data_IF_735961205416
#
_entry.id   IF_735961205416
#
_cell.length_a   1.000
_cell.length_b   1.000
_cell.length_c   1.000
_cell.angle_alpha   90.00
_cell.angle_beta   90.00
_cell.angle_gamma   90.00
#
_symmetry.space_group_name_H-M   'P 1'
#
loop_
_entity.id
_entity.type
_entity.pdbx_description
1 polymer ?
#
# COMPACT_ATOMS: atom_id res chain seq x y z
N UNK A 1 8.21 7.66 21.98
CA UNK A 1 9.29 6.36 23.18
C UNK A 1 10.18 7.22 24.40
N UNK A 2 9.98 6.96 25.28
CA UNK A 2 10.58 7.51 26.23
C UNK A 2 11.33 6.30 27.29
N UNK A 3 12.89 6.39 27.35
CA UNK A 3 13.43 5.60 27.94
C UNK A 3 14.41 5.89 28.58
N UNK A 4 14.63 5.41 30.12
CA UNK A 4 15.27 5.49 30.73
C UNK A 4 16.83 4.74 30.75
N UNK A 5 18.21 5.86 30.28
CA UNK A 5 18.70 5.14 29.62
C UNK A 5 20.07 4.72 30.94
N UNK A 6 20.97 3.80 31.09
CA UNK A 6 21.90 3.48 32.00
C UNK A 6 22.90 4.31 31.57
N UNK A 7 23.43 5.13 32.70
CA UNK A 7 25.01 5.83 32.56
C UNK A 7 25.55 5.61 31.28
N UNK A 8 25.93 4.06 31.29
CA UNK A 8 27.28 3.42 30.18
C UNK A 8 26.62 3.66 28.50
N UNK A 9 25.13 4.00 28.07
CA UNK A 9 24.79 4.33 26.59
C UNK A 9 24.12 5.56 26.37
N UNK A 10 25.24 6.31 26.99
CA UNK A 10 25.47 7.84 26.74
C UNK A 10 26.63 7.87 25.28
N UNK A 11 27.32 6.95 25.57
CA UNK A 11 28.60 6.91 24.54
C UNK A 11 28.36 6.29 23.16
N UNK A 12 27.10 5.49 23.08
CA UNK A 12 26.50 5.02 21.66
C UNK A 12 26.63 5.80 21.16
N UNK A 13 25.99 5.73 19.20
CA UNK A 13 25.50 6.08 18.92
C UNK A 13 23.87 5.87 18.99
N UNK A 14 22.94 6.63 18.37
CA UNK A 14 21.43 6.77 18.25
C UNK A 14 21.16 4.96 17.51
N UNK A 15 21.95 4.97 16.71
CA UNK A 15 21.82 3.30 15.64
C UNK A 15 22.42 2.61 16.74
N UNK A 16 23.27 2.48 17.13
CA UNK A 16 23.54 1.19 18.43
C UNK A 16 22.14 1.35 19.62
N UNK A 17 21.87 2.59 19.71
CA UNK A 17 21.07 2.22 20.73
C UNK A 17 19.94 1.72 20.35
N UNK A 18 18.94 1.97 19.31
CA UNK A 18 18.18 1.18 18.49
C UNK A 18 18.69 -0.18 17.83
N UNK A 19 18.94 -0.77 17.88
CA UNK A 19 19.92 -2.23 17.89
C UNK A 19 19.61 -2.76 18.79
N UNK A 20 19.80 -2.18 20.26
CA UNK A 20 20.13 -2.79 21.72
C UNK A 20 18.66 -2.96 22.20
N UNK A 21 17.66 -1.37 21.71
CA UNK A 21 16.34 -1.52 22.10
C UNK A 21 15.17 -2.68 21.36
N UNK A 22 15.75 -2.43 19.35
CA UNK A 22 14.68 -3.29 19.07
C UNK A 22 15.25 -4.12 18.09
N UNK A 23 16.09 -5.04 18.93
CA UNK A 23 17.18 -6.27 18.10
C UNK A 23 16.31 -6.69 16.75
N UNK A 24 17.36 -7.20 16.16
CA UNK A 24 16.81 -7.93 14.63
C UNK A 24 16.54 -9.60 15.21
N UNK A 25 17.30 -10.23 16.22
CA UNK A 25 16.60 -11.40 16.60
C UNK A 25 15.96 -11.83 17.56
N UNK A 26 14.72 -13.08 16.91
CA UNK A 26 13.77 -13.40 18.28
C UNK A 26 14.28 -13.43 19.54
N UNK A 27 15.74 -14.16 20.08
CA UNK A 27 15.99 -14.08 21.31
C UNK A 27 16.32 -12.48 21.64
N UNK A 28 16.79 -11.72 21.72
CA UNK A 28 16.88 -10.61 21.92
C UNK A 28 15.80 -9.86 21.54
N UNK A 29 14.82 -10.07 21.02
CA UNK A 29 13.41 -9.28 21.22
C UNK A 29 12.55 -9.96 22.37
N UNK A 30 12.56 -11.03 22.83
CA UNK A 30 12.09 -11.91 23.74
C UNK A 30 12.59 -11.04 25.27
N UNK A 31 14.06 -11.07 25.33
CA UNK A 31 15.12 -10.28 26.41
C UNK A 31 14.36 -8.88 26.36
N UNK A 32 14.17 -8.11 25.62
CA UNK A 32 14.08 -6.87 25.66
C UNK A 32 12.48 -6.47 25.84
N UNK A 33 11.66 -7.27 25.20
CA UNK A 33 10.26 -7.66 25.42
C UNK A 33 10.01 -7.81 27.61
N UNK A 34 10.46 -8.69 27.60
CA UNK A 34 10.49 -9.19 29.21
C UNK A 34 10.92 -7.99 30.65
N UNK A 35 11.99 -6.61 29.71
CA UNK A 35 12.13 -6.32 30.84
C UNK A 35 11.18 -4.22 30.30
N UNK A 36 10.04 -4.90 29.75
CA UNK A 36 9.16 -3.89 29.26
C UNK A 36 7.62 -3.79 31.00
N UNK A 37 7.78 -2.64 31.63
CA UNK A 37 7.04 -2.43 32.53
C UNK A 37 5.47 -2.78 32.52
N UNK A 38 5.28 -3.92 32.70
CA UNK A 38 3.58 -4.21 31.66
C UNK A 38 2.90 -4.01 33.27
N UNK A 39 2.87 -3.17 34.66
CA UNK A 39 2.36 -2.95 35.58
C UNK A 39 2.07 -1.34 35.39
N UNK A 40 3.15 -0.68 35.09
CA UNK A 40 2.58 0.37 35.18
C UNK A 40 1.89 1.02 33.96
N UNK A 41 2.59 0.25 32.54
CA UNK A 41 1.56 0.40 31.12
C UNK A 41 1.38 -0.71 30.46
N UNK A 42 0.09 -1.88 30.86
CA UNK A 42 0.08 -2.86 30.42
C UNK A 42 0.24 -2.68 28.36
N UNK A 43 0.21 -1.39 28.14
CA UNK A 43 -0.06 -1.73 26.64
C UNK A 43 1.97 -1.87 25.96
N UNK A 44 2.22 -1.55 26.57
CA UNK A 44 3.66 -1.83 26.19
C UNK A 44 4.53 -2.79 25.08
N UNK A 45 3.85 -4.01 25.69
CA UNK A 45 3.95 -5.04 24.65
C UNK A 45 3.68 -5.05 23.11
N UNK A 46 2.46 -4.34 23.05
CA UNK A 46 1.88 -4.34 22.18
C UNK A 46 2.74 -2.50 21.12
N UNK A 47 2.50 -1.63 21.93
CA UNK A 47 3.77 -0.58 21.15
C UNK A 47 4.82 -0.98 21.23
N UNK A 48 5.89 -1.96 22.20
CA UNK A 48 7.24 -2.35 21.15
C UNK A 48 6.93 -2.98 20.38
N UNK A 49 6.19 -3.81 20.16
CA UNK A 49 5.98 -4.72 19.03
C UNK A 49 5.27 -4.27 17.46
N UNK A 50 5.00 -2.67 17.74
CA UNK A 50 4.77 -1.75 16.63
C UNK A 50 6.23 -1.04 16.53
N UNK A 51 6.72 -1.12 17.19
CA UNK A 51 8.24 -0.39 16.84
C UNK A 51 9.68 -1.54 16.49
N UNK A 52 9.21 -2.39 16.80
CA UNK A 52 10.37 -3.58 16.69
C UNK A 52 9.89 -3.76 14.53
N UNK A 53 8.86 -4.09 14.29
CA UNK A 53 7.98 -4.17 13.12
C UNK A 53 8.72 -2.69 12.53
N UNK A 54 8.70 -1.04 12.90
CA UNK A 54 9.14 -0.42 12.08
C UNK A 54 10.37 -0.28 12.04
N UNK A 55 11.42 -1.23 12.69
CA UNK A 55 12.87 -0.87 12.91
C UNK A 55 13.31 -2.23 11.74
N UNK A 56 12.52 -3.58 11.71
CA UNK A 56 12.86 -4.39 10.75
C UNK A 56 12.51 -3.93 9.65
N UNK A 57 10.85 -3.20 8.77
CA UNK A 57 11.05 -2.62 8.02
C UNK A 57 12.16 -1.71 7.33
N UNK A 58 12.30 -0.53 8.66
CA UNK A 58 13.52 -0.28 7.73
C UNK A 58 14.60 -0.85 7.78
N UNK A 59 14.96 -1.98 8.43
CA UNK A 59 16.65 -2.94 7.50
C UNK A 59 16.25 -3.62 6.90
N UNK A 60 15.12 -3.77 6.06
CA UNK A 60 14.67 -4.15 5.52
C UNK A 60 14.60 -3.50 4.25
N UNK A 61 15.03 -1.95 3.90
CA UNK A 61 14.89 -1.22 2.99
C UNK A 61 13.40 -0.43 2.86
N UNK A 62 12.34 -0.81 3.19
CA UNK A 62 10.92 -0.23 3.23
C UNK A 62 10.97 0.72 3.15
N UNK A 63 11.20 1.54 4.38
CA UNK A 63 11.53 3.16 4.81
C UNK A 63 12.78 3.39 4.94
N UNK A 64 12.99 5.07 4.87
CA UNK A 64 13.76 5.82 5.63
C UNK A 64 13.16 6.19 7.23
N UNK A 65 13.83 6.01 7.91
CA UNK A 65 14.00 6.51 9.75
C UNK A 65 14.37 7.71 9.92
N UNK A 66 13.40 8.58 10.18
CA UNK A 66 14.21 9.82 10.59
C UNK A 66 13.91 10.00 12.27
N UNK A 67 14.96 10.66 12.96
CA UNK A 67 14.78 10.89 13.91
C UNK A 67 15.17 11.90 14.31
N UNK A 68 13.94 12.23 15.80
CA UNK A 68 14.28 13.62 16.55
C UNK A 68 14.07 13.56 18.07
N UNK A 69 14.34 14.17 18.77
CA UNK A 69 14.73 14.32 20.26
C UNK A 69 14.25 15.38 20.64
N UNK A 70 13.24 14.64 21.79
CA UNK A 70 12.52 15.86 22.70
C UNK A 70 10.32 15.57 22.52
N UNK A 71 10.01 17.01 23.03
CA UNK A 71 8.91 16.88 22.86
C UNK A 71 8.56 17.54 22.00
N UNK A 72 7.12 17.46 20.97
CA UNK A 72 6.26 17.78 19.76
C UNK A 72 7.34 17.56 18.63
N UNK A 73 7.87 16.44 17.92
CA UNK A 73 8.75 16.54 17.25
C UNK A 73 10.28 17.00 16.86
N UNK A 74 10.25 17.58 18.12
CA UNK A 74 11.75 18.32 18.66
C UNK A 74 12.70 18.45 17.42
N UNK A 75 13.78 18.38 17.86
CA UNK A 75 15.51 18.70 16.71
C UNK A 75 15.58 17.23 16.15
N UNK A 76 15.65 17.28 14.53
CA UNK A 76 16.12 16.45 14.11
C UNK A 76 17.38 15.65 14.88
N UNK A 77 17.67 14.58 14.41
CA UNK A 77 19.02 14.01 14.88
C UNK A 77 19.28 12.51 14.06
N UNK A 78 20.92 12.73 13.88
CA UNK A 78 21.17 11.56 13.04
C UNK A 78 21.08 10.56 13.56
N UNK A 79 21.11 9.31 12.83
CA UNK A 79 21.57 7.94 13.37
C UNK A 79 22.53 7.82 14.36
N UNK A 80 23.61 8.36 13.42
CA UNK A 80 25.17 8.28 14.25
C UNK A 80 25.38 9.53 15.16
N UNK A 81 24.77 10.32 15.32
CA UNK A 81 24.69 11.16 16.44
C UNK A 81 25.07 10.53 18.33
N UNK A 82 26.05 10.78 18.98
CA UNK A 82 26.10 10.26 20.24
C UNK A 82 24.44 10.84 20.96
N UNK A 83 23.86 9.69 21.76
CA UNK A 83 23.08 9.31 22.84
C UNK A 83 23.26 10.84 23.90
N UNK A 84 24.28 10.83 24.23
CA UNK A 84 24.59 12.01 24.96
C UNK A 84 24.04 13.26 24.79
N UNK A 85 24.41 13.58 23.60
CA UNK A 85 23.71 14.74 22.87
C UNK A 85 22.30 15.34 22.75
N UNK A 86 21.49 14.03 23.03
CA UNK A 86 20.14 14.04 22.99
C UNK A 86 19.52 14.09 24.18
N UNK A 87 20.28 13.72 24.97
CA UNK A 87 19.72 12.90 26.70
C UNK A 87 19.59 14.41 27.38
N UNK A 88 18.53 14.52 28.14
CA UNK A 88 17.50 15.92 28.92
C UNK A 88 17.98 15.44 30.31
N UNK A 89 18.46 16.68 31.29
CA UNK A 89 18.66 16.49 32.31
C UNK A 89 17.53 16.46 32.92
N UNK A 90 16.90 15.08 33.70
CA UNK A 90 15.89 15.07 34.75
C UNK A 90 16.03 16.33 35.61
N UNK A 91 15.24 17.21 35.72
CA UNK A 91 14.45 18.06 36.77
C UNK A 91 15.23 17.61 38.40
N UNK A 92 15.71 18.05 38.70
CA UNK A 92 16.38 17.60 40.34
C UNK A 92 14.83 17.52 41.29
N UNK A 93 13.94 16.84 41.28
CA UNK A 93 13.02 16.12 42.05
C UNK A 93 13.22 14.73 42.78
N UNK A 94 14.11 15.11 44.22
CA UNK A 94 14.58 13.96 44.91
C UNK A 94 14.35 12.63 44.72
N UNK A 95 15.92 12.04 44.79
CA UNK A 95 16.53 10.76 45.12
C UNK A 95 17.60 11.26 45.82
N UNK A 96 17.84 11.47 46.85
CA UNK A 96 19.05 10.90 48.02
C UNK A 96 19.45 9.75 47.36
N UNK A 97 20.63 9.63 46.50
CA UNK A 97 21.32 8.33 46.44
C UNK A 97 20.86 7.09 44.97
N UNK A 98 20.30 8.10 43.78
CA UNK A 98 19.89 7.59 42.92
C UNK A 98 21.22 7.89 41.79
N UNK A 99 21.71 7.32 41.00
CA UNK A 99 22.08 7.57 39.71
C UNK A 99 21.56 8.74 38.94
N UNK A 100 22.28 9.46 38.33
CA UNK A 100 21.35 10.60 37.09
C UNK A 100 21.06 9.61 35.89
N UNK A 101 19.76 9.58 36.35
CA UNK A 101 18.38 9.18 35.52
C UNK A 101 18.84 10.44 34.56
N UNK A 102 19.12 9.90 32.88
CA UNK A 102 19.17 10.76 31.92
C UNK A 102 17.81 10.05 30.93
N UNK A 103 16.66 11.50 30.84
CA UNK A 103 15.61 10.79 30.00
C UNK A 103 15.97 11.52 28.54
N UNK A 104 16.06 10.05 27.72
CA UNK A 104 16.28 9.77 26.28
C UNK A 104 14.30 10.19 25.58
N UNK A 105 13.58 11.15 24.97
CA UNK A 105 12.59 10.98 24.28
C UNK A 105 12.85 11.02 22.66
N UNK A 106 12.69 9.85 22.03
CA UNK A 106 12.75 9.58 20.65
C UNK A 106 11.75 9.33 19.53
N UNK A 107 11.77 10.16 18.86
CA UNK A 107 10.48 10.18 18.03
C UNK A 107 11.37 9.45 16.49
N UNK A 108 10.13 8.65 16.08
CA UNK A 108 10.42 7.49 15.08
C UNK A 108 9.70 7.92 13.89
N UNK A 109 10.04 8.40 12.74
CA UNK A 109 9.18 8.58 11.87
C UNK A 109 9.69 7.84 10.30
N UNK A 110 8.73 7.01 10.14
CA UNK A 110 8.59 5.93 8.87
C UNK A 110 8.45 7.13 7.50
N UNK A 111 9.50 6.98 6.49
CA UNK A 111 8.99 7.46 5.36
C UNK A 111 9.27 6.88 4.41
N UNK A 112 7.83 6.07 3.82
CA UNK A 112 8.24 4.94 2.95
C UNK A 112 8.18 5.25 1.88
N UNK A 113 9.47 4.42 0.61
CA UNK A 113 9.39 5.03 -0.80
C UNK A 113 9.12 3.52 -1.64
N UNK A 114 7.63 3.31 -1.41
CA UNK A 114 7.74 2.61 -2.54
C UNK A 114 8.08 2.25 -3.67
N UNK A 115 8.33 3.55 -4.75
CA UNK A 115 9.13 3.82 -6.06
C UNK A 115 10.45 3.31 -5.93
N UNK A 116 10.78 3.74 -4.92
CA UNK A 116 12.33 3.51 -4.95
C UNK A 116 12.73 1.89 -4.71
N UNK A 117 12.15 1.35 -3.92
CA UNK A 117 11.55 -0.31 -3.92
C UNK A 117 11.53 -1.31 -4.82
N UNK A 118 10.53 -0.40 -5.59
CA UNK A 118 10.20 -1.28 -6.78
C UNK A 118 11.46 -0.88 -7.79
N UNK A 119 12.25 0.25 -7.49
CA UNK A 119 13.45 0.26 -8.67
C UNK A 119 14.54 -0.99 -7.89
N UNK A 120 14.51 -1.03 -7.00
CA UNK A 120 15.71 -1.27 -6.38
C UNK A 120 15.29 -3.06 -6.43
N UNK A 121 13.92 -3.26 -6.42
CA UNK A 121 13.71 -4.76 -6.84
C UNK A 121 13.30 -5.39 -8.24
N UNK A 122 13.51 -3.97 -9.14
CA UNK A 122 13.65 -4.68 -10.79
C UNK A 122 12.22 -4.62 -11.10
N UNK A 123 10.95 -4.33 -10.56
CA UNK A 123 10.12 -3.94 -10.77
C UNK A 123 9.24 -3.04 -11.80
N UNK A 124 10.57 -1.83 -11.64
CA UNK A 124 10.50 -0.82 -12.79
C UNK A 124 12.05 -0.61 -12.87
N UNK A 125 12.16 -0.08 -14.53
CA UNK A 125 13.20 0.49 -14.89
C UNK A 125 13.91 1.47 -14.04
N UNK A 126 13.04 2.57 -13.78
CA UNK A 126 13.70 3.98 -13.03
C UNK A 126 12.61 4.44 -12.43
N UNK A 127 12.79 5.74 -11.36
CA UNK A 127 11.72 6.22 -10.95
C UNK A 127 10.97 6.72 -11.65
N UNK A 128 11.72 7.91 -12.63
CA UNK A 128 11.28 8.86 -13.52
C UNK A 128 9.96 8.12 -14.39
N UNK A 129 9.87 7.02 -15.00
CA UNK A 129 9.02 6.47 -16.22
C UNK A 129 8.35 5.90 -15.10
N UNK A 130 8.25 5.18 -13.93
CA UNK A 130 7.39 4.74 -13.35
C UNK A 130 6.42 5.98 -12.72
N UNK A 131 7.11 6.71 -12.48
CA UNK A 131 6.14 7.52 -11.89
C UNK A 131 5.22 8.79 -13.54
N UNK A 132 5.98 8.70 -14.49
CA UNK A 132 5.51 9.36 -15.70
C UNK A 132 4.29 8.52 -15.98
N UNK A 133 4.36 6.61 -15.85
CA UNK A 133 3.50 6.14 -16.28
C UNK A 133 1.86 6.32 -14.92
N UNK A 134 2.36 6.62 -13.61
CA UNK A 134 1.24 6.99 -12.67
C UNK A 134 0.50 8.02 -12.81
N UNK A 135 1.63 9.50 -12.89
CA UNK A 135 0.49 10.71 -12.88
C UNK A 135 -0.06 10.46 -14.46
N UNK A 136 0.12 10.00 -15.15
CA UNK A 136 -0.36 9.93 -17.08
C UNK A 136 -1.39 8.94 -16.42
N UNK A 137 -1.99 8.07 -15.41
CA UNK A 137 -2.94 7.36 -15.77
C UNK A 137 -4.10 8.18 -14.67
N UNK A 138 -3.28 8.84 -13.61
CA UNK A 138 -3.94 9.52 -13.03
C UNK A 138 -4.63 10.61 -13.49
N UNK A 139 -4.25 10.99 -14.23
CA UNK A 139 -4.63 12.40 -14.86
C UNK A 139 -5.54 12.31 -15.84
N UNK A 140 -5.26 10.57 -16.54
CA UNK A 140 -6.62 10.59 -17.25
C UNK A 140 -8.24 9.59 -16.77
N UNK A 141 -7.44 9.24 -15.72
CA UNK A 141 -8.49 8.89 -14.72
C UNK A 141 -8.94 10.37 -14.17
N UNK A 142 -8.89 11.74 -13.87
CA UNK A 142 -9.67 12.63 -13.28
C UNK A 142 -10.21 13.42 -14.36
N UNK A 143 -10.05 13.23 -15.69
CA UNK A 143 -10.76 14.10 -16.83
C UNK A 143 -11.39 12.97 -17.23
N UNK A 144 -11.64 11.40 -17.21
CA UNK A 144 -12.39 10.57 -17.75
C UNK A 144 -13.53 10.45 -16.34
N UNK A 145 -13.71 10.19 -15.06
CA UNK A 145 -14.15 9.65 -14.06
C UNK A 145 -14.84 10.90 -13.57
N UNK A 146 -14.28 12.09 -13.31
CA UNK A 146 -14.34 13.51 -12.87
C UNK A 146 -14.78 14.44 -13.85
N UNK A 147 -14.41 14.45 -15.24
CA UNK A 147 -14.62 15.58 -16.10
C UNK A 147 -13.67 16.46 -15.94
N UNK A 148 -13.00 16.28 -15.43
CA UNK A 148 -11.76 17.80 -14.90
C UNK A 148 -11.07 18.55 -16.22
N UNK A 149 -11.32 19.81 -15.76
CA UNK A 149 -10.87 20.71 -16.91
C UNK A 149 -9.10 20.65 -16.74
N UNK A 150 -8.46 20.04 -17.35
CA UNK A 150 -6.74 19.93 -18.28
C UNK A 150 -6.67 21.13 -19.04
N UNK A 151 -6.20 22.25 -18.23
CA UNK A 151 -5.27 22.86 -19.42
C UNK A 151 -4.17 22.67 -20.41
N UNK A 152 -4.45 22.86 -21.84
CA UNK A 152 -3.48 22.91 -22.94
C UNK A 152 -2.02 22.68 -22.59
N UNK A 153 -1.23 21.79 -23.26
CA UNK A 153 0.78 21.89 -22.66
C UNK A 153 0.73 23.93 -22.90
N UNK A 154 0.12 24.42 -24.27
CA UNK A 154 0.63 25.68 -24.21
C UNK A 154 0.38 26.51 -22.81
N UNK A 155 -0.83 26.60 -22.36
CA UNK A 155 -1.28 27.40 -21.15
C UNK A 155 -0.51 27.07 -20.13
N UNK A 156 -0.32 25.95 -19.65
CA UNK A 156 0.79 25.83 -18.52
C UNK A 156 2.21 26.42 -18.65
N UNK A 157 2.58 27.16 -17.32
CA UNK A 157 4.12 27.44 -17.46
C UNK A 157 5.00 26.71 -17.56
N UNK A 158 6.11 27.18 -17.97
CA UNK A 158 7.02 26.03 -18.37
C UNK A 158 7.69 25.78 -16.80
N UNK A 159 7.57 26.13 -15.94
CA UNK A 159 7.61 25.79 -14.16
C UNK A 159 6.77 24.46 -13.28
N UNK A 160 5.21 24.46 -14.41
CA UNK A 160 4.57 24.00 -13.98
C UNK A 160 4.54 22.50 -14.05
N UNK A 161 4.23 21.40 -12.75
CA UNK A 161 5.03 20.74 -12.31
C UNK A 161 4.02 19.34 -13.23
N UNK A 162 2.81 19.78 -13.24
CA UNK A 162 1.55 19.56 -14.28
C UNK A 162 1.97 18.99 -16.09
N UNK A 163 3.00 20.42 -16.25
CA UNK A 163 3.01 20.48 -17.90
C UNK A 163 3.91 19.41 -18.23
N UNK A 164 4.99 18.29 -17.48
CA UNK A 164 5.63 17.00 -18.54
C UNK A 164 4.45 16.23 -18.41
N UNK A 165 3.63 15.58 -17.85
CA UNK A 165 2.59 15.34 -17.73
C UNK A 165 1.42 15.04 -19.00
N UNK A 166 1.27 16.74 -19.62
CA UNK A 166 0.08 16.89 -20.03
C UNK A 166 0.87 16.35 -21.12
N UNK A 167 1.99 17.64 -21.23
CA UNK A 167 2.51 17.33 -22.58
C UNK A 167 2.96 15.86 -23.09
N UNK A 168 3.41 14.64 -22.16
CA UNK A 168 3.64 13.44 -22.42
C UNK A 168 2.48 12.76 -23.31
N UNK A 169 1.11 12.67 -22.43
CA UNK A 169 -0.04 12.43 -22.94
C UNK A 169 -0.31 13.09 -24.10
N UNK A 170 -0.20 14.64 -24.29
CA UNK A 170 -0.80 15.01 -25.84
C UNK A 170 -0.03 14.45 -27.10
N UNK A 171 1.63 14.12 -26.71
CA UNK A 171 2.66 13.25 -27.48
C UNK A 171 1.97 11.66 -27.78
N UNK A 172 1.28 11.13 -26.73
CA UNK A 172 1.07 9.98 -27.17
C UNK A 172 -0.33 10.32 -27.30
N UNK A 173 -1.38 10.79 -28.06
CA UNK A 173 -2.32 11.26 -28.53
C UNK A 173 -3.11 10.47 -27.56
N UNK A 174 -3.27 10.79 -26.10
CA UNK A 174 -4.04 10.39 -24.96
C UNK A 174 -5.04 11.74 -24.28
N UNK A 175 -4.48 12.74 -24.59
CA UNK A 175 -4.87 14.24 -25.30
C UNK A 175 -5.52 14.74 -26.00
N UNK A 176 -6.26 15.20 -25.80
CA UNK A 176 -6.56 16.56 -27.38
C UNK A 176 -6.89 17.54 -27.09
N UNK A 177 -6.99 18.47 -27.41
CA UNK A 177 -7.93 20.11 -27.27
C UNK A 177 -9.43 19.80 -27.36
N UNK A 178 -9.94 20.20 -26.21
CA UNK A 178 -11.55 20.22 -26.48
C UNK A 178 -12.21 20.84 -27.33
N UNK A 179 -13.45 20.58 -28.13
CA UNK A 179 -14.06 21.07 -28.88
C UNK A 179 -14.49 21.98 -28.89
N UNK A 180 -15.19 22.44 -27.30
CA UNK A 180 -15.26 24.07 -27.24
C UNK A 180 -14.07 24.87 -26.96
N UNK A 181 -13.05 24.60 -26.94
CA UNK A 181 -11.52 24.90 -27.30
C UNK A 181 -11.36 25.43 -25.68
N UNK A 182 -12.40 25.05 -24.77
CA UNK A 182 -11.53 25.23 -23.35
C UNK A 182 -10.60 23.78 -22.84
N UNK A 183 -9.14 23.78 -23.01
CA UNK A 183 -8.42 23.03 -22.16
C UNK A 183 -8.50 21.52 -23.31
N UNK A 184 -8.42 20.59 -22.63
CA UNK A 184 -7.86 19.25 -23.02
C UNK A 184 -9.06 18.39 -22.46
N UNK A 185 -9.00 17.22 -23.83
CA UNK A 185 -10.35 15.79 -23.26
C UNK A 185 -9.71 14.66 -23.99
N UNK A 186 -10.38 13.88 -23.57
CA UNK A 186 -9.63 12.60 -23.63
C UNK A 186 -10.01 12.22 -25.35
N UNK A 187 -8.49 12.13 -25.40
CA UNK A 187 -8.76 11.06 -27.30
C UNK A 187 -8.77 9.39 -27.03
N UNK A 188 -9.63 9.75 -28.00
CA UNK A 188 -9.61 8.17 -28.92
C UNK A 188 -7.98 6.97 -28.01
N UNK A 189 -7.57 6.93 -28.18
CA UNK A 189 -6.36 6.53 -27.72
C UNK A 189 -6.21 6.32 -26.56
N UNK A 190 -6.14 7.63 -25.87
CA UNK A 190 -6.54 7.75 -24.31
C UNK A 190 -7.74 6.89 -23.86
N UNK A 191 -8.87 6.68 -24.45
CA UNK A 191 -9.97 5.73 -23.93
C UNK A 191 -9.88 4.03 -24.26
N UNK A 192 -8.82 3.92 -24.85
CA UNK A 192 -8.40 2.74 -24.83
C UNK A 192 -7.55 2.48 -24.08
N UNK A 193 -6.57 3.07 -23.68
CA UNK A 193 -5.88 3.04 -22.35
C UNK A 193 -6.41 2.97 -21.44
N UNK A 194 -7.00 3.66 -20.90
CA UNK A 194 -8.40 3.30 -19.77
C UNK A 194 -8.81 2.42 -19.98
N UNK A 195 -9.64 2.11 -21.17
CA UNK A 195 -10.07 0.33 -21.10
C UNK A 195 -9.18 -0.66 -21.27
N UNK A 196 -7.53 -0.75 -21.42
CA UNK A 196 -6.80 -1.82 -21.02
C UNK A 196 -6.64 -2.00 -19.24
N UNK A 197 -6.96 -0.59 -18.94
CA UNK A 197 -6.28 0.04 -17.56
C UNK A 197 -7.03 -1.13 -16.53
N UNK A 198 -8.47 -0.43 -16.87
CA UNK A 198 -9.66 -1.31 -16.38
C UNK A 198 -9.48 -3.17 -16.53
N UNK A 199 -9.75 -3.32 -17.79
CA UNK A 199 -9.35 -4.90 -18.07
C UNK A 199 -8.82 -5.31 -16.77
N UNK A 200 -7.52 -4.91 -17.06
CA UNK A 200 -6.15 -5.40 -16.27
C UNK A 200 -6.35 -5.41 -14.88
N UNK A 201 -7.01 -4.36 -14.13
CA UNK A 201 -7.58 -3.91 -12.75
C UNK A 201 -8.75 -5.83 -12.41
N UNK A 202 -9.65 -5.07 -13.52
CA UNK A 202 -10.58 -6.37 -12.97
C UNK A 202 -9.71 -7.86 -13.15
N UNK A 203 -9.04 -8.04 -13.94
CA UNK A 203 -7.77 -9.54 -13.57
C UNK A 203 -7.31 -9.81 -12.49
N UNK A 204 -6.86 -8.22 -12.11
CA UNK A 204 -6.58 -8.59 -10.63
C UNK A 204 -7.16 -8.65 -9.40
N UNK A 205 -8.38 -7.86 -9.76
CA UNK A 205 -9.59 -8.39 -8.74
C UNK A 205 -9.91 -9.62 -8.72
N UNK A 206 -10.32 -10.14 -10.04
CA UNK A 206 -11.27 -11.61 -9.67
C UNK A 206 -10.06 -12.61 -9.39
N UNK A 207 -8.69 -12.21 -9.55
CA UNK A 207 -7.56 -12.91 -8.73
C UNK A 207 -6.82 -13.09 -7.50
N UNK A 208 -6.84 -11.57 -7.14
CA UNK A 208 -6.01 -11.05 -5.99
C UNK A 208 -7.58 -10.70 -4.61
N UNK A 209 -9.07 -10.46 -5.26
CA UNK A 209 -9.39 -9.90 -4.25
C UNK A 209 -9.96 -10.38 -3.00
N UNK A 210 -9.72 -12.02 -3.16
CA UNK A 210 -10.48 -12.65 -2.24
C UNK A 210 -9.51 -12.86 -1.03
N UNK A 211 -8.05 -12.16 -1.09
CA UNK A 211 -6.76 -11.99 -0.05
C UNK A 211 -6.74 -10.68 0.60
N UNK A 212 -8.00 -9.85 0.31
CA UNK A 212 -7.99 -8.65 1.24
C UNK A 212 -8.18 -8.91 2.91
N UNK A 213 -8.46 -9.98 2.76
CA UNK A 213 -8.58 -10.31 4.11
C UNK A 213 -8.75 -11.96 4.44
N UNK A 214 -7.74 -12.33 4.84
CA UNK A 214 -6.90 -13.67 4.56
C UNK A 214 -6.39 -13.84 6.19
N UNK A 215 -6.71 -15.06 6.68
CA UNK A 215 -6.42 -15.27 7.93
C UNK A 215 -5.67 -16.91 7.63
N UNK A 216 -4.85 -17.48 8.83
CA UNK A 216 -4.76 -18.98 8.73
C UNK A 216 -5.35 -19.57 10.18
N UNK A 217 -6.09 -20.46 10.34
CA UNK A 217 -6.54 -20.93 11.04
C UNK A 217 -5.80 -22.35 11.65
N UNK A 218 -5.09 -21.94 12.73
CA UNK A 218 -4.15 -23.22 13.56
C UNK A 218 -4.95 -24.36 14.01
N UNK A 219 -6.47 -24.06 14.53
CA UNK A 219 -7.49 -25.25 14.59
C UNK A 219 -7.58 -26.65 13.88
N UNK A 220 -8.21 -25.65 12.66
CA UNK A 220 -8.54 -26.25 11.30
C UNK A 220 -7.13 -26.72 10.50
N UNK A 221 -6.28 -26.25 10.69
CA UNK A 221 -5.04 -25.79 9.72
C UNK A 221 -5.96 -25.96 7.97
N UNK A 222 -6.50 -24.74 7.97
CA UNK A 222 -7.25 -24.40 6.82
C UNK A 222 -6.86 -22.05 6.81
N UNK A 223 -6.74 -22.08 5.24
CA UNK A 223 -6.97 -20.47 5.41
C UNK A 223 -8.43 -20.20 5.33
N UNK A 224 -8.97 -18.88 5.85
CA UNK A 224 -10.31 -18.67 5.71
C UNK A 224 -10.02 -17.34 5.34
N UNK A 225 -11.17 -16.59 4.86
CA UNK A 225 -11.15 -15.92 3.85
C UNK A 225 -12.47 -14.80 4.10
N UNK A 226 -12.86 -13.24 4.13
CA UNK A 226 -13.68 -12.65 4.75
C UNK A 226 -14.67 -12.76 5.51
N UNK A 227 -13.58 -12.90 7.06
CA UNK A 227 -14.25 -13.21 8.36
C UNK A 227 -14.40 -11.51 9.13
N UNK A 228 -13.42 -10.31 8.12
CA UNK A 228 -13.69 -9.35 8.76
C UNK A 228 -12.42 -9.36 9.89
N UNK A 229 -11.25 -10.29 10.23
CA UNK A 229 -10.42 -10.52 11.19
C UNK A 229 -9.10 -10.69 10.75
N UNK A 230 -9.10 -10.93 9.42
CA UNK A 230 -7.44 -11.22 8.86
C UNK A 230 -6.66 -10.20 8.32
N UNK A 231 -5.74 -10.51 7.55
CA UNK A 231 -4.93 -9.12 7.07
C UNK A 231 -4.94 -9.22 5.63
N UNK A 232 -4.79 -7.85 4.93
CA UNK A 232 -4.72 -7.88 3.47
C UNK A 232 -3.36 -8.46 3.37
N UNK A 233 -3.24 -9.34 2.15
CA UNK A 233 -2.56 -10.51 1.56
C UNK A 233 -2.04 -10.43 0.04
N UNK A 234 -3.36 -9.65 -0.59
CA UNK A 234 -2.81 -9.23 -1.29
C UNK A 234 -1.73 -8.83 -2.19
N UNK A 235 -0.96 -8.02 -1.59
CA UNK A 235 0.44 -7.51 -2.05
C UNK A 235 1.53 -8.21 -2.24
N UNK A 236 1.34 -9.89 -1.01
CA UNK A 236 2.14 -11.04 -0.43
C UNK A 236 1.95 -11.66 -1.94
N UNK A 237 0.19 -12.17 -2.24
CA UNK A 237 -0.35 -12.90 -3.16
C UNK A 237 0.42 -12.62 -4.81
N UNK A 238 0.38 -11.25 -5.04
CA UNK A 238 0.26 -10.57 -6.15
C UNK A 238 2.06 -10.63 -6.50
N UNK A 239 3.06 -10.93 -5.09
CA UNK A 239 4.05 -10.98 -5.32
C UNK A 239 4.80 -12.50 -5.85
N UNK A 240 4.07 -13.27 -4.96
CA UNK A 240 3.97 -14.88 -5.61
C UNK A 240 4.32 -15.50 -6.32
N UNK A 241 3.04 -14.87 -7.47
CA UNK A 241 2.46 -14.75 -8.88
C UNK A 241 3.51 -13.99 -9.59
N UNK A 242 4.80 -13.30 -9.17
CA UNK A 242 5.78 -12.54 -10.14
C UNK A 242 5.39 -11.40 -10.25
N UNK A 243 4.35 -10.55 -9.86
CA UNK A 243 3.70 -9.64 -10.93
C UNK A 243 4.41 -8.74 -9.87
N UNK A 244 4.00 -7.55 -10.60
CA UNK A 244 4.46 -6.05 -9.77
C UNK A 244 3.46 -5.49 -8.84
N UNK A 245 4.01 -5.76 -7.59
CA UNK A 245 2.72 -5.00 -6.38
C UNK A 245 2.45 -3.97 -6.79
N UNK A 246 3.57 -2.63 -7.52
CA UNK A 246 3.47 -1.12 -7.17
C UNK A 246 2.23 -0.72 -8.74
N UNK A 247 2.08 -1.28 -9.40
CA UNK A 247 1.01 -1.35 -11.09
C UNK A 247 0.21 -1.92 -10.15
N UNK A 248 -0.04 -3.00 -9.65
CA UNK A 248 -1.62 -3.69 -9.23
C UNK A 248 -1.93 -3.13 -8.18
N UNK A 249 -1.51 -2.56 -7.18
CA UNK A 249 -2.12 -1.59 -6.11
C UNK A 249 -2.08 -0.10 -6.60
N UNK A 250 -1.51 0.19 -7.42
CA UNK A 250 -2.02 1.62 -7.97
C UNK A 250 -3.24 1.61 -8.89
N UNK A 251 -3.21 0.44 -9.81
CA UNK A 251 -4.71 0.12 -10.48
C UNK A 251 -5.12 0.51 -9.41
N UNK A 252 -5.63 -0.65 -8.36
CA UNK A 252 -6.34 -0.99 -7.57
C UNK A 252 -7.19 0.25 -6.94
N UNK A 253 -5.93 1.15 -6.30
CA UNK A 253 -6.10 2.33 -5.92
C UNK A 253 -7.18 3.90 -7.00
N UNK A 254 -6.88 3.35 -8.41
CA UNK A 254 -7.97 3.89 -9.34
C UNK A 254 -9.27 3.62 -9.42
N UNK A 255 -9.32 2.47 -9.24
CA UNK A 255 -10.50 1.03 -9.20
C UNK A 255 -11.56 1.94 -8.12
N UNK A 256 -11.20 1.81 -7.26
CA UNK A 256 -11.53 1.34 -5.30
C UNK A 256 -11.89 2.92 -5.13
N UNK A 257 -11.55 4.23 -5.86
CA UNK A 257 -12.12 5.57 -5.92
C UNK A 257 -11.30 5.99 -4.97
N UNK A 258 -10.10 5.71 -4.59
CA UNK A 258 -8.92 6.02 -3.33
C UNK A 258 -8.85 7.57 -3.50
N UNK A 259 -8.73 7.52 -5.03
CA UNK A 259 -8.50 9.06 -5.98
C UNK A 259 -9.45 10.29 -5.68
N UNK A 260 -10.52 9.46 -5.61
CA UNK A 260 -11.80 10.72 -5.49
C UNK A 260 -11.94 11.97 -4.94
N UNK A 261 -11.62 11.93 -3.49
CA UNK A 261 -11.39 12.81 -2.86
C UNK A 261 -10.29 13.89 -3.05
N UNK A 262 -9.49 13.84 -4.48
CA UNK A 262 -8.84 14.88 -4.94
C UNK A 262 -9.11 15.51 -6.12
N UNK A 263 -9.95 14.94 -6.85
CA UNK A 263 -10.43 15.61 -8.09
C UNK A 263 -10.44 17.09 -8.02
N UNK A 264 -10.90 17.85 -7.18
CA UNK A 264 -10.94 19.29 -7.23
C UNK A 264 -9.37 20.08 -7.22
N UNK A 265 -8.69 18.87 -6.81
CA UNK A 265 -7.00 19.15 -6.29
C UNK A 265 -6.25 18.12 -7.26
N UNK A 266 -6.54 17.72 -8.37
CA UNK A 266 -6.09 17.08 -9.09
C UNK A 266 -4.19 17.37 -9.09
N UNK A 267 -4.41 18.61 -9.92
CA UNK A 267 -3.14 19.21 -10.13
C UNK A 267 -2.14 19.23 -9.26
N UNK A 268 -2.65 19.21 -7.88
CA UNK A 268 -1.29 19.14 -6.37
C UNK A 268 -1.07 17.72 -6.97
N UNK A 269 -2.32 16.40 -6.65
CA UNK A 269 -1.56 15.33 -6.96
C UNK A 269 -1.10 14.82 -7.91
N UNK A 270 -1.27 15.14 -9.30
CA UNK A 270 -0.18 14.63 -10.39
C UNK A 270 1.06 15.47 -10.55
N UNK A 271 1.17 16.83 -9.82
CA UNK A 271 1.98 17.39 -9.61
C UNK A 271 3.30 17.23 -8.35
N UNK A 272 3.00 16.68 -7.55
CA UNK A 272 3.52 15.91 -6.19
C UNK A 272 3.75 14.54 -6.70
N UNK A 273 5.31 14.07 -7.08
CA UNK A 273 5.35 12.57 -6.91
C UNK A 273 5.39 12.08 -5.34
N UNK A 274 5.84 12.91 -4.12
CA UNK A 274 5.21 12.30 -2.66
C UNK A 274 4.37 11.86 -2.45
N UNK A 275 3.35 12.21 -3.25
CA UNK A 275 1.65 11.54 -2.89
C UNK A 275 1.61 10.26 -4.00
N UNK A 276 2.52 10.05 -4.80
CA UNK A 276 2.68 8.71 -5.18
C UNK A 276 3.36 7.67 -4.09
N UNK A 277 4.24 8.34 -3.66
CA UNK A 277 4.72 7.27 -2.29
C UNK A 277 3.95 6.94 -1.33
N UNK A 278 2.88 8.03 -1.12
CA UNK A 278 1.85 8.12 0.30
C UNK A 278 1.03 7.48 -0.79
N UNK A 279 0.06 6.88 -1.48
CA UNK A 279 -0.67 6.28 -2.07
C UNK A 279 -0.36 4.72 -2.13
N UNK A 280 1.00 4.34 -2.41
CA UNK A 280 1.94 2.93 -2.70
C UNK A 280 2.35 2.72 -1.44
N UNK A 281 2.31 3.40 -0.34
CA UNK A 281 2.15 3.33 0.81
C UNK A 281 2.40 1.33 1.48
N UNK A 282 1.24 1.01 1.26
CA UNK A 282 0.56 -0.23 1.23
C UNK A 282 1.55 -1.73 0.95
N UNK A 283 2.16 -1.36 -0.03
CA UNK A 283 3.27 -1.83 -1.16
C UNK A 283 4.21 -2.29 -0.31
N UNK A 284 4.92 -1.63 0.74
CA UNK A 284 6.15 -1.66 1.61
C UNK A 284 5.55 -1.65 3.24
N UNK A 285 4.03 -0.97 3.66
CA UNK A 285 4.10 -1.07 4.89
C UNK A 285 2.83 -1.77 4.83
N UNK A 286 3.19 -3.27 4.69
CA UNK A 286 2.34 -4.42 5.10
C UNK A 286 1.96 -4.72 5.99
N UNK A 287 1.01 -6.27 6.21
CA UNK A 287 1.31 -6.68 7.22
C UNK A 287 2.73 -7.07 7.73
N UNK A 288 3.05 -6.95 8.97
CA UNK A 288 4.25 -7.21 9.52
C UNK A 288 4.06 -7.57 11.16
N UNK A 289 4.88 -8.76 11.28
CA UNK A 289 5.45 -10.15 10.22
C UNK A 289 4.81 -10.65 9.59
N UNK A 290 5.10 -10.66 8.42
CA UNK A 290 4.41 -12.06 7.43
C UNK A 290 3.88 -12.97 7.87
N UNK A 291 3.07 -13.56 7.23
CA UNK A 291 2.85 -15.08 7.92
C UNK A 291 4.17 -15.62 7.52
N UNK A 292 4.54 -16.87 8.48
CA UNK A 292 5.85 -17.82 7.88
C UNK A 292 5.21 -18.29 6.49
N UNK A 293 6.57 -18.62 5.72
CA UNK A 293 6.30 -18.42 4.31
C UNK A 293 5.30 -19.74 3.67
N UNK A 294 5.65 -21.05 4.64
CA UNK A 294 4.99 -22.00 4.75
C UNK A 294 3.24 -21.80 4.57
N UNK A 295 3.33 -21.26 5.85
CA UNK A 295 1.52 -20.51 6.15
C UNK A 295 1.15 -19.36 4.97
N UNK A 296 1.99 -18.51 4.60
CA UNK A 296 1.62 -17.66 3.07
C UNK A 296 1.28 -18.54 2.10
N UNK A 297 2.06 -19.87 1.70
CA UNK A 297 1.88 -20.75 0.79
C UNK A 297 0.70 -21.62 0.89
N UNK A 298 0.41 -22.12 2.38
CA UNK A 298 -0.71 -22.67 2.68
C UNK A 298 -1.92 -21.69 1.99
N UNK A 299 -2.19 -20.45 2.71
CA UNK A 299 -2.92 -19.56 2.57
C UNK A 299 -3.51 -19.44 0.70
N UNK A 300 -2.00 -19.52 0.21
CA UNK A 300 -2.69 -18.74 -1.20
C UNK A 300 -2.84 -20.15 -1.87
N UNK A 301 -2.26 -21.22 -1.82
CA UNK A 301 -3.27 -22.57 -2.38
C UNK A 301 -4.43 -22.84 -1.92
N UNK A 302 -4.93 -22.57 -0.56
CA UNK A 302 -6.05 -22.59 -0.37
C UNK A 302 -7.08 -21.23 -1.26
N UNK A 303 -6.78 -20.63 -1.38
CA UNK A 303 -7.35 -19.39 -1.71
C UNK A 303 -7.35 -19.52 -3.68
N UNK A 304 -6.21 -19.92 -3.71
CA UNK A 304 -6.20 -20.49 -5.33
C UNK A 304 -7.63 -21.46 -5.77
N UNK A 305 -7.50 -22.78 -5.02
CA UNK A 305 -8.13 -23.91 -4.88
C UNK A 305 -10.04 -23.14 -5.07
N UNK A 306 -10.08 -22.32 -3.87
CA UNK A 306 -11.26 -21.55 -3.85
C UNK A 306 -11.79 -20.88 -5.15
N UNK A 307 -10.67 -20.15 -5.70
CA UNK A 307 -11.02 -19.44 -6.91
C UNK A 307 -11.71 -20.00 -7.82
N UNK A 308 -11.02 -21.34 -8.05
CA UNK A 308 -10.92 -22.31 -9.26
C UNK A 308 -12.45 -22.81 -8.67
N UNK A 309 -13.06 -23.21 -7.85
CA UNK A 309 -14.30 -23.70 -7.74
C UNK A 309 -15.57 -23.27 -7.76
N UNK A 310 -14.84 -22.16 -7.35
CA UNK A 310 -16.15 -20.98 -7.72
C UNK A 310 -16.43 -20.57 -8.96
N UNK A 311 -15.11 -20.28 -9.83
CA UNK A 311 -15.32 -20.48 -11.17
C UNK A 311 -15.79 -21.28 -11.76
N UNK A 312 -15.44 -22.74 -11.87
CA UNK A 312 -16.34 -23.99 -11.93
C UNK A 312 -17.80 -23.94 -11.44
N UNK A 313 -17.87 -23.88 -10.68
CA UNK A 313 -19.53 -23.27 -10.53
C UNK A 313 -20.37 -22.67 -10.68
N UNK A 314 -19.88 -21.29 -11.22
CA UNK A 314 -20.46 -20.27 -12.09
C UNK A 314 -20.42 -20.75 -13.11
N UNK A 315 -19.27 -21.25 -14.04
CA UNK A 315 -19.24 -21.67 -15.36
C UNK A 315 -20.70 -23.11 -15.28
N UNK A 316 -21.13 -23.60 -14.52
CA UNK A 316 -21.81 -24.88 -14.52
C UNK A 316 -22.77 -24.29 -14.27
N UNK A 317 -23.27 -23.24 -13.68
CA UNK A 317 -24.58 -22.12 -13.33
C UNK A 317 -25.40 -21.68 -14.83
N UNK A 318 -23.69 -21.13 -15.75
CA UNK A 318 -23.93 -20.03 -16.75
C UNK A 318 -24.54 -21.03 -17.69
N UNK A 319 -23.92 -22.45 -17.72
CA UNK A 319 -24.48 -23.63 -18.79
C UNK A 319 -25.78 -23.98 -18.70
N UNK A 320 -25.90 -24.45 -17.19
CA UNK A 320 -27.77 -24.51 -17.11
C UNK A 320 -28.42 -23.91 -17.50
N UNK A 321 -28.38 -22.53 -16.71
CA UNK A 321 -29.04 -21.83 -17.46
C UNK A 321 -29.27 -21.45 -19.28
N UNK A 322 -28.32 -21.36 -19.23
CA UNK A 322 -28.63 -22.08 -21.32
C UNK A 322 -29.42 -22.56 -21.81
N UNK A 323 -28.71 -24.04 -21.39
CA UNK A 323 -29.93 -24.73 -21.47
C UNK A 323 -31.34 -24.97 -21.25
N UNK A 324 -31.93 -23.93 -20.10
CA UNK A 324 -33.08 -23.90 -19.46
C UNK A 324 -33.70 -22.60 -20.48
N UNK A 325 -33.08 -21.90 -21.01
CA UNK A 325 -33.44 -21.02 -21.79
C UNK A 325 -33.50 -21.58 -23.14
N UNK A 326 -32.73 -22.34 -23.99
CA UNK A 326 -33.23 -23.23 -24.98
C UNK A 326 -34.61 -24.25 -25.12
N UNK A 327 -34.66 -24.56 -23.81
CA UNK A 327 -35.85 -25.57 -23.41
C UNK A 327 -37.12 -24.38 -23.47
N UNK A 328 -37.08 -23.24 -22.95
CA UNK A 328 -38.09 -22.25 -23.18
C UNK A 328 -38.60 -22.35 -24.10
N UNK A 329 -37.67 -21.65 -25.18
CA UNK A 329 -37.18 -21.00 -26.53
C UNK A 329 -38.52 -21.92 -27.53
N UNK A 330 -37.90 -23.54 -27.47
CA UNK A 330 -38.27 -24.68 -28.13
C UNK A 330 -39.68 -24.94 -27.59
N UNK A 331 -40.04 -24.99 -26.60
CA UNK A 331 -41.54 -24.88 -26.08
C UNK A 331 -42.66 -24.15 -26.83
N UNK A 332 -42.10 -22.56 -26.34
CA UNK A 332 -42.70 -21.37 -27.28
C UNK A 332 -42.86 -21.52 -28.44
N UNK A 333 -41.89 -21.67 -29.29
CA UNK A 333 -42.22 -22.44 -31.16
C UNK A 333 -42.85 -23.42 -30.99
N UNK A 334 -43.01 -24.18 -30.86
CA UNK A 334 -43.94 -25.64 -30.57
C UNK A 334 -44.96 -25.20 -30.32
N UNK A 335 -45.71 -24.12 -29.34
CA UNK A 335 -46.52 -24.27 -29.17
C UNK A 335 -47.48 -23.21 -29.88
N UNK A 336 -46.77 -21.96 -30.72
CA UNK A 336 -47.23 -21.50 -31.62
C UNK A 336 -47.70 -22.37 -33.17
N UNK A 337 -46.70 -23.30 -33.54
CA UNK A 337 -46.90 -23.64 -34.53
C UNK A 337 -48.56 -24.79 -34.62
N UNK A 338 -48.65 -24.98 -33.43
CA UNK A 338 -49.74 -25.99 -32.99
C UNK A 338 -50.94 -25.16 -32.74
N UNK A 339 -50.97 -23.46 -32.65
CA UNK A 339 -52.40 -22.63 -33.13
C UNK A 339 -51.97 -21.85 -34.39
N UNK A 340 -51.17 -22.39 -35.05
CA UNK A 340 -51.08 -21.56 -36.82
C UNK A 340 -51.72 -22.56 -37.76
N UNK A 341 -52.21 -23.82 -36.74
CA UNK A 341 -53.06 -25.30 -37.50
C UNK A 341 -54.05 -25.24 -37.21
N UNK A 342 -54.52 -24.81 -36.56
CA UNK A 342 -56.24 -25.01 -36.31
C UNK A 342 -57.13 -23.84 -36.67
#
# INVERSE_FOLDING_TARGET
>A
MHVNLPAGNSRLTLRQLLDRLLPPDATGQGEAAARLDRRDNPDLPACYAVLLTLAQQWRAGLCRLSLATGRNWGRPAHPDDPVGAHLRPTPLCRRVGGRGDADLMLTMLPAYRPLDWAVARGYAVNRHELLDWMQSCALLYFVDKHGCAVPTASDLSASDPCRPVVSGLNRRRCLRPAADGDGAEVAPAGRQLIGSLLAETEALIDSFDLFKDARWNQDEQAAEFDTGRGADLRVEAIMAEGLDPVRAVFLLRLYDGTLDPYADQWQRLVGDPGCFDRLLEPVVNRAMPPPPDAVLTAIMEDGFALLEARAEAAADCLAQAEIQRRLLEQQSAGASDALAEG
#
